data_IF_466172064668
#
_entry.id   IF_466172064668
#
_cell.length_a   1.000
_cell.length_b   1.000
_cell.length_c   1.000
_cell.angle_alpha   90.00
_cell.angle_beta   90.00
_cell.angle_gamma   90.00
#
_symmetry.space_group_name_H-M   'P 1'
#
loop_
_entity.id
_entity.type
_entity.pdbx_description
1 polymer ?
#
# COMPACT_ATOMS: atom_id res chain seq x y z
N UNK A 1 -0.82 22.28 12.28
CA UNK A 1 0.20 21.19 11.79
C UNK A 1 0.01 19.39 13.21
N UNK A 2 -1.07 20.08 13.86
CA UNK A 2 -0.84 18.33 14.63
C UNK A 2 -1.67 17.16 13.92
N UNK A 3 -2.76 18.02 13.82
CA UNK A 3 -4.08 16.54 12.80
C UNK A 3 -3.62 15.92 11.19
N UNK A 4 -2.67 16.67 10.88
CA UNK A 4 -2.28 16.29 9.78
C UNK A 4 -1.16 14.61 10.27
N UNK A 5 -0.70 14.94 10.56
CA UNK A 5 0.47 14.05 11.54
C UNK A 5 0.00 12.42 12.40
N UNK A 6 -1.19 13.24 12.85
CA UNK A 6 -2.48 12.58 13.21
C UNK A 6 -2.79 11.06 12.27
N UNK A 7 -3.36 11.87 11.09
CA UNK A 7 -4.34 11.39 9.95
C UNK A 7 -3.53 10.14 9.28
N UNK A 8 -1.79 10.36 9.40
CA UNK A 8 -1.00 10.14 8.20
C UNK A 8 -0.55 8.58 9.27
N UNK A 9 -0.60 9.24 10.56
CA UNK A 9 -0.23 7.68 11.57
C UNK A 9 -0.93 6.45 11.98
N UNK A 10 -2.40 7.36 11.69
CA UNK A 10 -3.40 6.42 12.02
C UNK A 10 -3.73 5.66 10.25
N UNK A 11 -3.37 5.98 9.05
CA UNK A 11 -3.26 5.32 8.03
C UNK A 11 -2.42 4.19 7.55
N UNK A 12 -1.12 4.64 8.14
CA UNK A 12 -0.21 3.60 8.46
C UNK A 12 -0.58 2.30 9.23
N UNK A 13 -0.63 2.64 10.53
CA UNK A 13 -1.49 1.78 11.39
C UNK A 13 -2.48 1.04 10.39
N UNK A 14 -3.95 1.27 10.18
CA UNK A 14 -4.60 0.04 9.10
C UNK A 14 -3.91 -0.78 8.26
N UNK A 15 -2.88 -0.06 7.88
CA UNK A 15 -2.11 -1.31 6.78
C UNK A 15 -1.27 -2.30 7.34
N UNK A 16 -0.77 -1.77 8.60
CA UNK A 16 -0.01 -2.56 9.08
C UNK A 16 -1.12 -3.85 10.15
N UNK A 17 -2.27 -3.08 10.60
CA UNK A 17 -3.17 -4.41 11.31
C UNK A 17 -3.67 -5.20 9.88
N UNK A 18 -3.91 -4.71 8.60
CA UNK A 18 -4.01 -5.68 7.66
C UNK A 18 -3.30 -6.34 7.01
N UNK A 19 -2.40 -6.89 7.68
CA UNK A 19 -1.30 -7.45 6.77
C UNK A 19 -0.21 -7.02 6.15
N UNK A 20 -0.41 -5.48 5.62
CA UNK A 20 0.75 -5.13 4.65
C UNK A 20 2.00 -5.18 5.64
N UNK A 21 3.05 -5.27 4.82
CA UNK A 21 4.28 -4.86 5.66
C UNK A 21 4.76 -3.36 4.65
N UNK A 22 5.76 -2.81 5.54
CA UNK A 22 6.13 -1.54 5.26
C UNK A 22 7.95 -1.63 4.07
N UNK A 23 7.74 -1.53 3.41
CA UNK A 23 8.96 -1.42 2.48
C UNK A 23 9.73 -0.22 2.13
N UNK A 24 11.53 -0.44 2.18
CA UNK A 24 12.03 0.53 2.55
C UNK A 24 12.43 1.67 1.09
N UNK A 25 11.71 0.85 -0.19
CA UNK A 25 11.35 1.63 -0.67
C UNK A 25 9.96 2.45 -1.22
N UNK A 26 9.40 3.35 0.23
CA UNK A 26 8.08 3.85 0.17
C UNK A 26 6.90 3.30 -0.26
N UNK A 27 6.56 1.77 0.13
CA UNK A 27 5.80 0.87 -0.26
C UNK A 27 4.79 0.71 1.02
N UNK A 28 3.82 0.12 1.17
CA UNK A 28 3.45 -1.03 1.81
C UNK A 28 2.37 -1.99 1.01
N UNK A 29 3.31 -3.38 1.08
CA UNK A 29 3.15 -4.11 0.59
C UNK A 29 2.18 -5.52 1.65
N UNK A 30 1.22 -5.88 0.71
CA UNK A 30 0.91 -7.67 0.82
C UNK A 30 0.78 -8.46 -0.27
N UNK A 31 1.25 -8.95 0.42
CA UNK A 31 1.40 -10.35 -0.58
C UNK A 31 0.46 -11.41 -1.14
N UNK A 32 -0.26 -11.29 0.56
CA UNK A 32 -1.38 -12.55 0.17
C UNK A 32 -2.65 -11.91 -0.50
N UNK A 33 -2.58 -10.36 -0.21
CA UNK A 33 -3.87 -9.85 -1.00
C UNK A 33 -3.47 -9.33 -2.80
N UNK A 34 -1.85 -9.51 -3.06
CA UNK A 34 -0.91 -8.97 -3.75
C UNK A 34 -1.17 -7.29 -4.28
N UNK A 35 -0.83 -6.69 -3.23
CA UNK A 35 -1.94 -5.45 -3.27
C UNK A 35 -0.19 -4.34 -3.24
N UNK A 36 -0.20 -3.42 -3.66
CA UNK A 36 1.25 -1.93 -3.21
C UNK A 36 0.17 -1.06 -3.40
N UNK A 37 0.57 -0.37 -1.97
CA UNK A 37 0.33 1.29 -1.97
C UNK A 37 1.72 1.93 -1.69
N UNK A 38 1.63 2.91 -2.24
CA UNK A 38 3.02 4.25 -2.21
C UNK A 38 2.71 4.79 -1.45
N UNK A 39 3.63 5.02 -0.52
CA UNK A 39 3.37 6.45 0.67
C UNK A 39 2.86 7.73 0.33
N UNK A 40 3.16 8.48 -0.99
CA UNK A 40 2.70 9.44 -1.66
C UNK A 40 1.24 8.97 -2.31
N UNK A 41 0.82 8.19 -2.41
CA UNK A 41 -0.82 7.75 -2.49
C UNK A 41 -1.62 7.22 -1.07
N UNK A 42 -1.11 7.07 -0.35
CA UNK A 42 -2.07 6.99 1.24
C UNK A 42 -1.90 8.12 1.80
N UNK A 43 -0.98 9.21 1.55
CA UNK A 43 -0.71 10.39 2.15
C UNK A 43 -1.64 11.58 1.31
N UNK A 44 -1.86 11.37 -0.04
CA UNK A 44 -2.69 12.21 -0.55
C UNK A 44 -4.99 11.65 -0.32
N UNK A 45 -4.90 10.45 -0.33
CA UNK A 45 -6.29 9.57 0.08
C UNK A 45 -6.60 9.43 1.39
N UNK A 46 -8.26 9.29 1.49
CA UNK A 46 -8.40 9.41 2.79
C UNK A 46 -8.36 7.98 3.31
N UNK A 47 -8.47 8.42 5.20
CA UNK A 47 -8.64 7.03 5.49
C UNK A 47 -10.22 5.76 5.07
N UNK A 48 -11.05 6.66 4.79
CA UNK A 48 -12.36 5.67 4.50
C UNK A 48 -12.05 5.36 2.98
N UNK A 49 -11.33 6.06 1.99
CA UNK A 49 -11.12 5.08 0.84
C UNK A 49 -9.73 4.49 1.43
N UNK A 50 -9.09 4.10 1.49
CA UNK A 50 -7.69 2.79 2.11
C UNK A 50 -8.31 2.26 3.14
N UNK A 51 -9.43 2.15 3.75
CA UNK A 51 -10.01 0.91 4.79
C UNK A 51 -11.08 -0.15 3.24
N UNK A 52 -12.14 1.05 2.15
CA UNK A 52 -12.57 0.36 1.77
C UNK A 52 -11.47 -0.22 0.41
N UNK A 53 -10.46 0.16 0.10
CA UNK A 53 -9.70 -0.54 -0.99
C UNK A 53 -9.28 -1.81 0.31
N UNK A 54 -8.66 -1.65 1.29
CA UNK A 54 -8.10 -2.86 1.94
C UNK A 54 -9.10 -3.79 1.70
N UNK A 55 -10.40 -3.67 2.19
CA UNK A 55 -11.52 -4.48 2.70
C UNK A 55 -12.21 -5.50 0.93
N UNK A 56 -11.65 -4.68 0.00
CA UNK A 56 -11.89 -5.33 -1.12
C UNK A 56 -11.47 -5.99 -1.63
N UNK A 57 -11.80 -7.45 -2.01
CA UNK A 57 -10.85 -8.80 -2.24
C UNK A 57 -10.01 -8.81 -3.43
N UNK A 58 -9.07 -8.75 -3.19
CA UNK A 58 -8.39 -8.98 -4.74
C UNK A 58 -8.98 -10.67 -5.38
N UNK A 59 -10.05 -10.52 -6.06
CA UNK A 59 -10.22 -11.73 -7.01
C UNK A 59 -9.26 -11.79 -8.17
N UNK A 60 -8.33 -11.09 -8.92
CA UNK A 60 -7.56 -11.05 -9.91
C UNK A 60 -6.40 -11.74 -9.51
N UNK A 61 -5.66 -12.25 -10.51
CA UNK A 61 -4.11 -13.47 -10.28
C UNK A 61 -3.28 -12.29 -10.20
N UNK A 62 -3.40 -10.87 -10.32
CA UNK A 62 -2.62 -10.00 -10.72
C UNK A 62 -2.08 -9.29 -9.70
N UNK A 63 -0.96 -8.60 -9.58
CA UNK A 63 -0.49 -7.17 -8.35
C UNK A 63 -1.45 -5.82 -8.97
N UNK A 64 -2.18 -5.52 -7.70
CA UNK A 64 -2.85 -3.94 -7.85
C UNK A 64 -1.86 -3.16 -7.44
N UNK A 65 -1.14 -2.35 -8.04
CA UNK A 65 -0.59 -1.16 -7.44
C UNK A 65 -1.13 -0.23 -7.29
N UNK A 66 -1.42 0.75 -6.27
CA UNK A 66 -2.36 1.82 -5.37
C UNK A 66 -0.80 2.89 -5.62
N UNK A 67 -0.97 3.55 -6.93
CA UNK A 67 0.95 4.72 -6.92
C UNK A 67 0.75 5.81 -7.74
N UNK A 68 0.76 7.06 -6.79
CA UNK A 68 0.37 7.94 -7.60
C UNK A 68 1.72 8.14 -8.87
N UNK A 69 2.91 7.42 -8.85
CA UNK A 69 3.68 7.35 -9.67
C UNK A 69 4.30 6.10 -9.66
N UNK A 70 4.24 5.24 -10.36
CA UNK A 70 3.72 4.20 -10.39
C UNK A 70 5.67 3.41 -10.58
N UNK A 71 6.04 2.55 -9.99
CA UNK A 71 7.38 2.22 -9.99
C UNK A 71 7.85 1.28 -11.27
N UNK A 72 8.91 2.30 -12.00
CA UNK A 72 9.59 0.90 -12.96
C UNK A 72 9.36 -0.67 -12.83
N UNK A 73 9.61 -0.88 -13.87
CA UNK A 73 9.32 -2.34 -14.41
C UNK A 73 10.07 -3.45 -13.75
N UNK A 74 11.31 -2.92 -13.03
CA UNK A 74 12.36 -3.61 -12.82
C UNK A 74 12.10 -3.57 -11.24
N UNK A 75 11.85 -2.83 -10.54
CA UNK A 75 10.90 -2.43 -9.59
C UNK A 75 9.64 -3.28 -9.35
N UNK A 76 9.02 -2.93 -9.79
CA UNK A 76 7.65 -4.12 -10.31
C UNK A 76 7.94 -5.41 -10.22
N UNK A 77 8.95 -5.72 -10.40
CA UNK A 77 9.28 -7.70 -11.06
C UNK A 77 10.23 -7.28 -9.37
N UNK A 78 10.87 -7.24 -8.86
CA UNK A 78 11.53 -7.00 -7.53
C UNK A 78 10.01 -7.46 -6.82
N UNK A 79 9.25 -6.29 -6.55
CA UNK A 79 8.42 -6.41 -5.26
C UNK A 79 7.27 -7.55 -5.17
N UNK A 80 6.94 -8.07 -7.20
CA UNK A 80 6.42 -9.01 -7.11
C UNK A 80 7.02 -10.39 -7.13
N UNK A 81 8.11 -10.34 -6.40
CA UNK A 81 9.25 -11.53 -6.18
C UNK A 81 8.55 -12.33 -5.10
N UNK A 82 8.35 -13.59 -5.21
CA UNK A 82 8.34 -14.58 -4.08
C UNK A 82 9.28 -14.90 -3.26
N UNK A 83 10.77 -14.29 -3.84
CA UNK A 83 11.88 -14.76 -3.33
C UNK A 83 12.75 -13.49 -2.38
N UNK A 84 12.39 -12.80 -2.14
CA UNK A 84 12.34 -11.46 -1.25
C UNK A 84 12.06 -11.65 0.01
#
# INVERSE_FOLDING_TARGET
MIEFDFVELNKYKILEENNYTKDDRDFYISKTDKRVFSFGRIGNESIAWLEQEINQPNTSDQWQFFCNVYPSKGLRADIISPYL
#
